data_IF_593499475658
#
_entry.id   IF_593499475658
#
_cell.length_a   1.000
_cell.length_b   1.000
_cell.length_c   1.000
_cell.angle_alpha   90.00
_cell.angle_beta   90.00
_cell.angle_gamma   90.00
#
_symmetry.space_group_name_H-M   'P 1'
#
loop_
_entity.id
_entity.type
_entity.pdbx_description
1 polymer ?
#
# COMPACT_ATOMS: atom_id res chain seq x y z
N UNK A 1 13.60 -7.62 43.43
CA UNK A 1 12.37 -6.56 43.78
C UNK A 1 11.65 -6.43 42.20
N UNK A 2 12.01 -6.53 40.73
CA UNK A 2 11.47 -6.58 39.95
C UNK A 2 10.24 -7.78 39.99
N UNK A 3 10.65 -8.62 40.37
CA UNK A 3 9.58 -10.32 40.12
C UNK A 3 8.30 -10.14 40.76
N UNK A 4 8.25 -9.57 42.39
CA UNK A 4 7.51 -9.15 43.10
C UNK A 4 6.43 -8.35 42.62
N UNK A 5 6.84 -7.21 41.47
CA UNK A 5 5.64 -6.35 40.81
C UNK A 5 5.21 -7.09 39.72
N UNK A 6 5.04 -7.83 38.94
CA UNK A 6 4.65 -8.91 38.00
C UNK A 6 3.75 -9.90 39.08
N UNK A 7 4.15 -10.19 40.25
CA UNK A 7 3.42 -10.86 40.88
C UNK A 7 1.67 -10.06 41.37
N UNK A 8 2.03 -9.12 41.61
CA UNK A 8 1.00 -7.91 42.32
C UNK A 8 0.09 -7.45 42.18
N UNK A 9 0.65 -7.78 40.69
CA UNK A 9 -0.66 -7.14 39.25
C UNK A 9 -2.08 -7.64 39.65
N UNK A 10 -2.85 -7.43 39.35
CA UNK A 10 -4.30 -7.66 38.79
C UNK A 10 -4.44 -8.59 37.44
N UNK A 11 -3.34 -9.10 37.03
CA UNK A 11 -3.55 -9.85 35.67
C UNK A 11 -2.01 -10.44 35.63
N UNK A 12 -1.66 -10.48 36.44
CA UNK A 12 -0.07 -11.63 36.41
C UNK A 12 0.08 -12.80 36.63
N UNK A 13 0.50 -13.64 35.72
CA UNK A 13 0.91 -14.80 35.82
C UNK A 13 1.25 -15.71 37.29
N UNK A 14 0.97 -15.74 38.33
CA UNK A 14 1.60 -16.33 39.40
C UNK A 14 0.51 -16.14 40.99
N UNK A 15 0.62 -15.44 41.47
CA UNK A 15 -0.04 -15.65 42.65
C UNK A 15 -1.85 -16.42 42.66
N UNK A 16 -2.51 -15.58 41.52
CA UNK A 16 -3.65 -16.15 41.49
C UNK A 16 -3.98 -17.60 41.11
N UNK A 17 -2.50 -18.07 40.47
CA UNK A 17 -2.58 -19.53 40.27
C UNK A 17 -1.93 -19.86 40.81
N UNK A 18 -1.13 -19.89 42.08
CA UNK A 18 -0.60 -19.80 42.92
C UNK A 18 -1.76 -20.72 44.30
N UNK A 19 -2.24 -19.28 44.30
CA UNK A 19 -3.71 -19.71 45.55
C UNK A 19 -5.19 -20.65 44.97
N UNK A 20 -5.55 -20.43 43.39
CA UNK A 20 -6.22 -21.38 43.02
C UNK A 20 -5.90 -22.91 43.05
N UNK A 21 -4.49 -23.10 42.97
CA UNK A 21 -4.15 -24.60 43.30
C UNK A 21 -4.13 -24.95 44.93
N UNK A 22 -3.86 -24.05 45.87
CA UNK A 22 -3.55 -24.16 46.91
C UNK A 22 -5.04 -24.67 47.86
N UNK A 23 -6.01 -23.75 47.43
CA UNK A 23 -7.44 -23.05 48.05
C UNK A 23 -8.16 -24.87 46.73
N UNK A 24 -7.78 -25.04 45.83
CA UNK A 24 -8.30 -26.43 45.00
C UNK A 24 -7.75 -27.78 45.27
N UNK A 25 -6.82 -28.41 45.81
CA UNK A 25 -6.06 -29.61 46.22
C UNK A 25 -6.82 -30.61 45.23
N UNK A 26 -7.86 -30.79 45.64
CA UNK A 26 -8.72 -32.13 44.40
C UNK A 26 -8.90 -32.09 43.48
N UNK A 27 -9.19 -30.57 42.50
CA UNK A 27 -9.30 -30.60 41.54
C UNK A 27 -7.75 -30.65 40.67
N UNK A 28 -6.03 -31.11 40.80
CA UNK A 28 -5.20 -31.31 40.39
C UNK A 28 -4.93 -29.72 39.77
N UNK A 29 -4.08 -29.63 39.27
CA UNK A 29 -3.01 -28.52 38.87
C UNK A 29 -3.51 -28.37 37.50
N UNK A 30 -3.15 -28.81 36.61
CA UNK A 30 -3.76 -29.17 35.65
C UNK A 30 -5.08 -28.41 34.61
N UNK A 31 -5.64 -29.01 35.17
CA UNK A 31 -7.26 -29.06 34.63
C UNK A 31 -7.28 -26.99 35.46
N UNK A 32 -6.89 -26.76 36.60
CA UNK A 32 -7.21 -25.40 37.03
C UNK A 32 -6.21 -24.30 36.35
N UNK A 33 -4.98 -24.97 35.72
CA UNK A 33 -4.73 -23.79 34.78
C UNK A 33 -5.15 -23.93 33.66
N UNK A 34 -5.94 -24.85 33.34
CA UNK A 34 -6.56 -24.75 31.85
C UNK A 34 -7.56 -24.04 32.19
N UNK A 35 -8.31 -23.82 32.99
CA UNK A 35 -9.30 -23.36 33.74
C UNK A 35 -9.36 -21.76 33.31
N UNK A 36 -8.16 -21.39 34.34
CA UNK A 36 -7.86 -19.66 34.41
C UNK A 36 -7.72 -19.18 33.07
N UNK A 37 -6.35 -20.22 32.02
CA UNK A 37 -6.16 -20.13 30.81
C UNK A 37 -7.44 -19.54 30.24
N UNK A 38 -8.67 -20.35 30.04
CA UNK A 38 -9.73 -20.53 29.11
C UNK A 38 -10.59 -19.23 29.81
N UNK A 39 -10.32 -19.32 31.27
CA UNK A 39 -11.43 -17.48 31.46
C UNK A 39 -11.04 -16.76 30.97
N UNK A 40 -9.17 -16.44 31.00
CA UNK A 40 -8.96 -15.13 29.87
C UNK A 40 -9.24 -15.15 28.79
N UNK A 41 -9.12 -16.26 28.40
CA UNK A 41 -8.75 -16.16 26.62
C UNK A 41 -10.56 -15.53 26.33
N UNK A 42 -11.55 -16.39 27.04
CA UNK A 42 -13.33 -15.96 26.81
C UNK A 42 -13.27 -14.50 27.22
N UNK A 43 -12.68 -13.98 28.95
CA UNK A 43 -12.92 -13.05 29.24
C UNK A 43 -12.03 -11.84 28.87
N UNK A 44 -11.55 -11.86 28.16
CA UNK A 44 -10.26 -10.79 28.43
C UNK A 44 -9.97 -10.26 26.63
N UNK A 45 -8.98 -11.75 26.15
CA UNK A 45 -8.57 -11.72 25.23
C UNK A 45 -9.24 -11.99 24.15
N UNK A 46 -10.58 -12.52 23.95
CA UNK A 46 -11.87 -12.11 22.96
C UNK A 46 -12.71 -11.78 23.22
N UNK A 47 -13.14 -10.52 24.06
CA UNK A 47 -13.71 -9.11 23.49
C UNK A 47 -12.29 -8.10 23.57
N UNK A 48 -11.34 -8.13 23.61
CA UNK A 48 -10.42 -7.28 23.21
C UNK A 48 -9.86 -7.60 21.69
N UNK A 49 -9.72 -8.71 21.54
CA UNK A 49 -9.73 -9.14 19.98
C UNK A 49 -10.65 -8.38 19.01
N UNK A 50 -12.04 -8.72 19.18
CA UNK A 50 -13.30 -8.14 19.02
C UNK A 50 -13.70 -6.76 19.14
N UNK A 51 -13.15 -6.32 20.04
CA UNK A 51 -12.97 -4.74 19.85
C UNK A 51 -12.15 -4.10 19.29
N UNK A 52 -11.00 -4.59 18.47
CA UNK A 52 -9.55 -4.21 17.95
C UNK A 52 -10.47 -4.58 16.47
N UNK A 53 -10.57 -5.74 16.37
CA UNK A 53 -11.43 -6.08 15.22
C UNK A 53 -12.88 -4.87 14.65
N UNK A 54 -13.49 -4.61 15.72
CA UNK A 54 -14.71 -3.45 15.36
C UNK A 54 -14.48 -2.39 15.00
N UNK A 55 -12.85 -2.26 15.96
CA UNK A 55 -12.18 -0.77 14.94
C UNK A 55 -11.83 -0.71 13.71
N UNK A 56 -10.71 -1.80 13.76
CA UNK A 56 -10.18 -1.91 12.39
C UNK A 56 -11.26 -2.30 11.39
N UNK A 57 -12.16 -2.94 11.34
CA UNK A 57 -13.58 -3.16 10.24
C UNK A 57 -14.59 -1.90 10.23
N UNK A 58 -14.45 -1.29 11.72
CA UNK A 58 -15.65 -0.22 11.33
C UNK A 58 -15.26 0.96 10.36
N UNK A 59 -16.58 1.70 9.97
CA UNK A 59 -16.85 2.26 8.53
C UNK A 59 -15.64 3.49 9.28
N UNK A 60 -14.67 3.80 7.89
CA UNK A 60 -13.52 4.79 8.34
C UNK A 60 -13.94 5.73 8.93
N UNK A 61 -13.31 6.08 10.30
CA UNK A 61 -14.01 7.01 11.10
C UNK A 61 -14.08 8.36 10.10
N UNK A 62 -14.93 8.74 10.57
CA UNK A 62 -15.89 9.99 9.32
C UNK A 62 -13.82 11.36 9.66
N UNK A 63 -14.18 11.70 8.58
CA UNK A 63 -13.04 12.91 8.66
C UNK A 63 -13.14 14.19 10.07
N UNK A 64 -12.26 13.93 10.90
CA UNK A 64 -12.21 14.81 11.57
C UNK A 64 -12.41 16.01 11.29
N UNK A 65 -13.41 16.75 12.38
CA UNK A 65 -14.48 17.50 11.92
C UNK A 65 -13.59 19.23 11.68
N UNK A 66 -13.02 18.93 10.69
CA UNK A 66 -12.35 20.45 10.15
C UNK A 66 -11.03 20.97 11.27
N UNK A 67 -10.50 20.35 11.82
CA UNK A 67 -10.12 20.42 12.78
C UNK A 67 -8.30 20.90 12.72
N UNK A 68 -8.72 22.57 11.95
CA UNK A 68 -7.15 23.29 11.85
C UNK A 68 -6.27 22.80 11.96
N UNK A 69 -5.92 21.64 11.16
CA UNK A 69 -5.00 21.40 10.46
C UNK A 69 -4.67 22.24 8.77
N UNK A 70 -3.54 23.44 9.04
CA UNK A 70 -3.32 24.11 8.08
C UNK A 70 -2.78 23.64 6.86
N UNK A 71 -3.77 23.70 6.28
CA UNK A 71 -3.85 22.77 4.81
C UNK A 71 -2.34 23.50 4.06
N UNK A 72 -1.23 22.92 3.92
CA UNK A 72 0.20 23.17 3.23
C UNK A 72 -0.74 22.85 1.63
N UNK A 73 -1.13 23.56 0.99
CA UNK A 73 -2.03 23.22 -0.20
C UNK A 73 -1.37 21.75 -1.28
N UNK A 74 -2.05 21.12 -1.47
CA UNK A 74 -1.70 19.70 -2.15
C UNK A 74 -0.55 20.31 -2.83
N UNK A 75 -0.60 21.41 -4.25
CA UNK A 75 0.60 21.37 -5.29
C UNK A 75 1.93 21.96 -4.00
N UNK A 76 1.67 22.84 -3.40
CA UNK A 76 2.99 22.82 -2.30
C UNK A 76 3.85 21.90 -1.62
N UNK A 77 2.80 21.04 -1.91
CA UNK A 77 3.67 19.51 -1.02
C UNK A 77 4.31 18.93 -2.25
N UNK A 78 3.32 18.78 -3.10
CA UNK A 78 3.90 17.74 -4.61
C UNK A 78 5.04 18.54 -5.30
N UNK A 79 5.25 19.62 -4.81
CA UNK A 79 6.11 20.06 -5.61
C UNK A 79 7.27 20.33 -4.58
N UNK A 80 7.56 20.37 -3.73
CA UNK A 80 8.87 19.99 -2.85
C UNK A 80 8.95 18.89 -2.02
N UNK A 81 7.99 17.86 -2.68
CA UNK A 81 8.01 16.01 -2.63
C UNK A 81 9.47 15.44 -3.54
N UNK A 82 10.39 14.44 -3.13
CA UNK A 82 11.07 14.00 -3.70
C UNK A 82 10.87 12.77 -4.73
N UNK A 83 9.71 12.21 -4.19
CA UNK A 83 9.11 10.85 -4.51
C UNK A 83 7.79 11.42 -5.52
N UNK A 84 8.04 10.54 -6.65
CA UNK A 84 6.39 11.07 -7.41
C UNK A 84 5.12 10.38 -7.08
N UNK A 85 5.80 9.51 -6.31
CA UNK A 85 4.24 8.17 -5.59
C UNK A 85 3.37 9.30 -4.65
N UNK A 86 4.39 10.44 -4.02
CA UNK A 86 3.68 11.17 -3.63
C UNK A 86 2.21 11.43 -4.18
N UNK A 87 2.13 11.77 -5.99
CA UNK A 87 0.99 12.00 -6.98
C UNK A 87 -0.29 11.51 -6.23
N UNK A 88 -0.21 10.09 -5.54
CA UNK A 88 -1.52 9.24 -5.16
C UNK A 88 -2.29 10.19 -4.31
N UNK A 89 -1.72 11.18 -3.78
CA UNK A 89 -3.03 12.27 -2.82
C UNK A 89 -3.52 12.61 -4.08
N UNK A 90 -3.77 12.88 -5.06
CA UNK A 90 -4.91 13.36 -6.20
C UNK A 90 -6.14 12.12 -6.31
N UNK A 91 -6.01 11.22 -5.45
CA UNK A 91 -7.21 9.79 -5.50
C UNK A 91 -8.06 10.42 -4.50
N UNK A 92 -8.13 11.53 -3.62
CA UNK A 92 -8.77 11.95 -2.39
C UNK A 92 -8.74 11.35 -1.42
N UNK A 93 -8.83 9.86 -1.42
CA UNK A 93 -8.23 9.51 0.02
C UNK A 93 -7.13 10.12 0.87
N UNK A 94 -6.42 10.92 0.58
CA UNK A 94 -5.20 11.52 1.63
C UNK A 94 -5.27 12.77 1.75
N UNK A 95 -4.99 13.35 3.04
CA UNK A 95 -4.76 14.86 3.04
C UNK A 95 -2.91 15.04 3.41
N UNK A 96 -2.64 16.35 3.27
CA UNK A 96 -1.96 16.95 4.07
C UNK A 96 -1.86 17.25 5.44
N UNK A 97 -0.63 16.75 6.28
CA UNK A 97 -0.78 16.73 7.35
C UNK A 97 0.68 17.68 7.63
N UNK A 98 0.62 18.85 8.54
CA UNK A 98 1.78 19.82 8.44
C UNK A 98 1.74 20.27 9.89
N UNK A 99 3.05 20.70 10.11
CA UNK A 99 3.41 21.60 11.04
C UNK A 99 2.64 22.52 11.04
N UNK A 100 2.63 23.32 12.61
CA UNK A 100 1.96 24.85 12.47
C UNK A 100 2.62 25.62 11.94
N UNK A 101 4.09 25.43 11.15
CA UNK A 101 5.17 26.39 10.13
C UNK A 101 4.53 26.24 8.96
N UNK A 102 3.60 25.02 8.78
CA UNK A 102 3.22 24.57 7.44
C UNK A 102 5.43 24.39 6.62
N UNK A 103 5.93 23.91 7.55
CA UNK A 103 7.34 23.47 6.84
C UNK A 103 7.40 22.16 6.55
N UNK A 104 6.77 21.48 7.51
CA UNK A 104 7.42 20.15 7.67
C UNK A 104 6.17 19.51 7.61
N UNK A 105 6.20 18.20 6.87
CA UNK A 105 4.71 17.38 6.85
C UNK A 105 4.88 16.17 5.65
N UNK A 106 3.22 15.37 5.65
CA UNK A 106 3.16 14.01 5.20
C UNK A 106 2.27 14.34 4.13
N UNK A 107 2.07 13.37 3.19
CA UNK A 107 0.87 13.30 2.71
C UNK A 107 0.32 12.28 4.00
N UNK A 108 -0.47 11.88 4.22
CA UNK A 108 -1.60 11.35 5.35
C UNK A 108 -2.20 10.90 5.06
N UNK A 109 -2.44 9.33 4.90
CA UNK A 109 -3.63 8.45 5.06
C UNK A 109 -4.49 7.76 5.91
N UNK A 110 -5.38 7.87 6.49
CA UNK A 110 -6.25 7.50 7.89
C UNK A 110 -6.88 5.98 7.53
N UNK A 111 -6.73 5.39 8.17
CA UNK A 111 -8.03 4.04 8.58
C UNK A 111 -8.60 4.28 9.93
N UNK A 112 -9.82 2.76 10.17
CA UNK A 112 -9.90 2.97 11.84
C UNK A 112 -9.01 2.95 12.86
N UNK A 113 -7.87 2.56 12.60
CA UNK A 113 -6.59 2.26 13.58
C UNK A 113 -5.30 3.14 13.63
N UNK A 114 -5.18 3.59 12.07
CA UNK A 114 -3.97 3.92 11.94
C UNK A 114 -4.20 5.57 11.39
N UNK A 115 -2.96 6.30 11.64
CA UNK A 115 -2.51 7.58 10.71
C UNK A 115 -0.94 7.22 10.03
N UNK A 116 -1.14 6.99 8.97
CA UNK A 116 -0.04 6.93 8.24
C UNK A 116 0.29 7.95 7.51
N UNK A 117 1.62 8.26 7.85
CA UNK A 117 2.54 9.07 6.99
C UNK A 117 3.10 8.72 5.36
N UNK A 118 2.72 8.62 4.36
CA UNK A 118 3.29 8.04 3.50
C UNK A 118 4.32 8.76 2.92
N UNK A 119 4.87 7.17 2.31
CA UNK A 119 6.57 7.91 1.60
C UNK A 119 7.37 8.66 2.88
N UNK A 120 7.90 10.20 2.08
CA UNK A 120 8.73 10.66 2.84
C UNK A 120 8.17 11.93 3.16
N UNK A 121 8.80 12.61 4.39
CA UNK A 121 7.89 13.86 4.70
C UNK A 121 8.35 14.91 4.16
N UNK A 122 8.04 15.81 3.47
CA UNK A 122 8.59 17.32 3.10
C UNK A 122 9.14 17.74 4.46
N UNK A 123 10.11 18.49 4.27
CA UNK A 123 10.88 19.67 5.48
C UNK A 123 11.99 18.01 6.11
N UNK A 124 12.00 19.02 7.17
CA UNK A 124 12.77 17.98 8.36
C UNK A 124 11.85 16.65 9.12
N UNK A 125 12.56 15.88 8.84
CA UNK A 125 11.92 14.40 9.13
C UNK A 125 11.70 14.14 11.26
N UNK A 126 12.63 15.58 11.81
CA UNK A 126 12.06 15.20 13.26
C UNK A 126 10.81 16.01 13.34
N UNK A 127 10.62 16.79 13.24
CA UNK A 127 9.42 17.66 13.27
C UNK A 127 8.28 17.36 12.55
N UNK A 128 8.82 16.64 11.27
CA UNK A 128 7.74 15.71 10.63
C UNK A 128 7.03 14.82 11.63
N UNK A 129 7.96 13.75 11.99
CA UNK A 129 7.55 12.80 13.03
C UNK A 129 6.97 13.35 13.99
N UNK A 130 7.12 14.60 14.99
CA UNK A 130 6.33 14.78 16.01
C UNK A 130 5.29 15.42 15.65
N UNK A 131 5.12 15.76 14.22
CA UNK A 131 3.24 16.41 14.27
C UNK A 131 2.94 15.27 13.68
N UNK A 132 2.74 13.97 12.94
CA UNK A 132 2.35 12.55 12.92
C UNK A 132 2.31 12.18 14.11
N UNK A 133 2.77 12.12 15.21
CA UNK A 133 2.95 11.71 16.43
C UNK A 133 1.69 12.12 17.23
N UNK A 134 1.76 13.49 17.12
CA UNK A 134 0.70 14.91 17.88
C UNK A 134 -0.65 14.48 16.92
N UNK A 135 -0.83 14.86 16.00
CA UNK A 135 -2.01 14.29 15.38
C UNK A 135 -2.34 12.87 15.55
N UNK A 136 -1.69 11.97 15.43
CA UNK A 136 -2.46 10.86 15.64
C UNK A 136 -2.66 10.56 17.28
N UNK A 137 -2.01 10.73 18.07
CA UNK A 137 -2.89 11.15 19.76
C UNK A 137 -3.88 12.02 19.23
N UNK A 138 -3.96 13.13 19.23
CA UNK A 138 -5.29 13.84 19.05
C UNK A 138 -6.63 13.18 17.92
N UNK A 139 -6.35 12.41 16.88
CA UNK A 139 -7.08 11.07 16.36
C UNK A 139 -7.57 10.02 17.30
N UNK A 140 -6.62 9.98 17.88
CA UNK A 140 -6.86 8.50 18.43
C UNK A 140 -6.73 7.63 17.89
N UNK A 141 -5.85 7.43 17.09
CA UNK A 141 -4.99 6.89 16.16
C UNK A 141 -3.50 6.21 16.47
N UNK A 142 -3.17 5.34 16.01
CA UNK A 142 -1.88 4.77 15.90
C UNK A 142 -0.75 5.25 14.73
N UNK A 143 0.10 6.73 15.62
CA UNK A 143 1.18 6.62 14.05
C UNK A 143 1.97 5.75 12.95
N UNK A 144 1.97 5.73 12.24
CA UNK A 144 2.64 4.96 11.27
C UNK A 144 3.63 5.79 10.00
N UNK A 145 4.85 5.30 10.01
CA UNK A 145 5.41 5.83 8.59
C UNK A 145 5.46 4.55 7.60
N UNK A 146 4.88 4.73 6.66
CA UNK A 146 5.01 3.95 5.62
C UNK A 146 5.76 4.11 3.87
N UNK A 147 6.57 2.75 3.96
CA UNK A 147 7.26 3.33 2.47
C UNK A 147 8.00 4.52 2.22
N UNK A 148 8.76 4.69 3.86
CA UNK A 148 9.95 5.84 3.88
C UNK A 148 11.03 5.06 3.48
N UNK A 149 12.13 5.93 2.92
CA UNK A 149 13.15 5.60 2.53
C UNK A 149 14.21 5.21 3.79
N UNK A 150 15.65 5.44 3.37
CA UNK A 150 16.69 5.22 4.58
C UNK A 150 17.17 6.14 5.63
N UNK A 151 16.90 7.23 5.01
CA UNK A 151 17.31 8.80 5.79
C UNK A 151 16.02 8.78 7.10
N UNK A 152 14.82 8.93 6.61
CA UNK A 152 13.52 8.81 7.34
C UNK A 152 13.48 7.86 8.44
N UNK A 153 13.83 6.30 7.98
CA UNK A 153 14.11 5.59 8.40
C UNK A 153 14.87 5.75 9.58
N UNK A 154 16.06 6.11 9.96
CA UNK A 154 17.23 6.40 10.72
C UNK A 154 16.40 7.88 11.47
N UNK A 155 15.69 8.94 10.45
CA UNK A 155 15.06 9.62 11.80
C UNK A 155 14.55 9.63 12.57
N UNK A 156 13.51 8.43 12.11
CA UNK A 156 12.51 7.56 13.28
C UNK A 156 13.35 6.28 13.73
N UNK A 157 14.26 5.99 14.03
CA UNK A 157 15.21 5.26 15.19
C UNK A 157 15.75 6.16 16.15
N UNK A 158 16.65 7.54 15.52
CA UNK A 158 16.39 8.21 16.88
C UNK A 158 15.57 8.68 17.71
N UNK A 159 14.25 8.96 17.42
CA UNK A 159 13.30 9.10 17.41
C UNK A 159 13.00 8.57 18.32
N UNK A 160 13.48 6.86 18.76
CA UNK A 160 13.33 6.04 19.54
C UNK A 160 12.13 4.57 19.10
N UNK A 161 11.52 4.97 17.50
CA UNK A 161 10.93 4.31 17.04
C UNK A 161 11.54 2.79 16.38
N UNK A 162 10.10 2.02 16.62
CA UNK A 162 10.80 0.48 15.14
C UNK A 162 10.91 0.87 14.39
N UNK A 163 11.99 0.44 13.40
CA UNK A 163 11.84 0.31 12.26
C UNK A 163 12.19 -0.78 11.53
N UNK A 164 11.45 -1.36 10.05
CA UNK A 164 11.27 -2.86 10.11
C UNK A 164 11.61 -2.44 8.30
N UNK A 165 12.28 -3.30 7.45
CA UNK A 165 12.50 -3.17 6.00
C UNK A 165 10.58 -3.82 5.36
N UNK A 166 9.88 -2.97 4.70
CA UNK A 166 8.54 -3.89 4.12
C UNK A 166 8.38 -3.81 2.63
N UNK A 167 9.32 -3.48 1.90
CA UNK A 167 9.75 -3.24 0.56
C UNK A 167 11.07 -2.84 0.10
N UNK A 168 11.13 -3.12 -1.50
CA UNK A 168 11.81 -1.87 -2.40
C UNK A 168 11.54 -1.51 -3.12
N UNK A 169 11.51 -0.10 -3.58
CA UNK A 169 11.37 0.09 -5.02
C UNK A 169 12.06 0.06 -6.01
N UNK A 170 11.67 -0.03 -7.11
CA UNK A 170 12.12 -0.66 -8.21
C UNK A 170 12.61 0.72 -9.19
N UNK A 171 13.84 1.08 -9.28
CA UNK A 171 14.55 2.12 -10.07
C UNK A 171 14.86 1.91 -10.94
N UNK A 172 14.66 2.39 -11.92
CA UNK A 172 15.49 2.76 -13.51
C UNK A 172 16.07 3.80 -13.21
N UNK A 173 17.54 3.73 -13.73
CA UNK A 173 18.40 5.26 -14.29
C UNK A 173 18.61 5.58 -15.86
N UNK A 174 17.45 5.62 -16.52
CA UNK A 174 17.63 5.86 -17.83
C UNK A 174 18.95 7.06 -18.04
N UNK A 175 20.65 6.34 -17.82
CA UNK A 175 21.59 7.15 -18.13
C UNK A 175 21.80 6.33 -19.52
N UNK A 176 22.51 7.44 -20.37
CA UNK A 176 23.46 6.79 -21.65
C UNK A 176 24.71 5.90 -21.84
N UNK A 177 24.29 4.71 -22.22
CA UNK A 177 25.40 4.27 -22.57
C UNK A 177 25.35 4.56 -24.79
N UNK A 178 26.10 5.04 -25.24
CA UNK A 178 26.18 5.28 -26.62
C UNK A 178 25.24 4.04 -27.50
N UNK A 179 24.72 3.00 -27.50
CA UNK A 179 24.11 2.59 -27.69
C UNK A 179 22.61 1.95 -27.33
N UNK A 180 22.38 2.95 -26.76
CA UNK A 180 20.83 3.00 -26.47
C UNK A 180 20.47 2.21 -25.24
N UNK A 181 18.57 2.31 -24.60
CA UNK A 181 18.35 2.10 -23.46
C UNK A 181 18.58 0.51 -23.44
N UNK A 182 18.24 -0.70 -24.47
CA UNK A 182 17.54 -1.81 -24.50
C UNK A 182 18.78 -2.88 -25.15
N UNK A 183 20.38 -2.17 -25.21
CA UNK A 183 21.37 -3.35 -25.74
C UNK A 183 22.17 -3.57 -24.77
N UNK A 184 22.47 -5.31 -25.31
CA UNK A 184 23.47 -6.16 -24.38
C UNK A 184 22.85 -7.58 -24.24
N UNK A 185 23.62 -8.58 -23.75
CA UNK A 185 23.22 -9.44 -23.67
C UNK A 185 21.99 -9.66 -22.19
N UNK A 186 22.18 -8.65 -21.14
CA UNK A 186 22.09 -8.93 -20.07
C UNK A 186 20.32 -8.57 -20.36
N UNK A 187 19.57 -7.91 -21.35
CA UNK A 187 18.05 -7.40 -21.65
C UNK A 187 17.60 -7.87 -22.77
N UNK A 188 18.27 -9.41 -23.22
CA UNK A 188 17.63 -9.83 -24.28
C UNK A 188 16.48 -10.43 -24.12
N UNK A 189 16.14 -11.03 -23.09
CA UNK A 189 14.47 -11.36 -22.05
C UNK A 189 13.96 -10.27 -22.18
N UNK A 190 14.24 -8.78 -22.41
CA UNK A 190 13.02 -7.89 -22.74
C UNK A 190 12.77 -7.67 -24.03
N UNK A 191 13.87 -7.67 -24.96
CA UNK A 191 14.16 -7.09 -25.92
C UNK A 191 12.85 -8.35 -27.29
N UNK A 192 13.15 -9.89 -26.63
CA UNK A 192 12.24 -11.25 -27.13
C UNK A 192 10.94 -10.27 -26.72
N UNK A 193 10.30 -10.00 -25.73
CA UNK A 193 8.68 -10.09 -25.46
C UNK A 193 8.68 -8.27 -26.06
N UNK A 194 9.35 -7.26 -26.44
CA UNK A 194 8.86 -5.92 -27.10
C UNK A 194 9.10 -6.75 -28.36
N UNK A 195 10.03 -7.27 -29.08
CA UNK A 195 10.05 -7.69 -30.53
C UNK A 195 8.56 -8.46 -30.98
N UNK A 196 8.01 -9.57 -29.57
CA UNK A 196 7.03 -9.95 -30.25
C UNK A 196 5.79 -9.44 -29.92
N UNK A 197 5.33 -8.62 -28.64
CA UNK A 197 4.17 -7.54 -28.92
C UNK A 197 3.98 -6.54 -30.27
N UNK A 198 5.36 -5.85 -30.63
CA UNK A 198 5.50 -5.51 -31.92
C UNK A 198 5.23 -6.42 -33.01
N UNK A 199 5.69 -7.57 -33.29
CA UNK A 199 5.04 -8.48 -34.31
C UNK A 199 3.59 -8.58 -34.37
N UNK A 200 2.73 -9.10 -33.08
CA UNK A 200 1.23 -8.78 -32.37
C UNK A 200 0.58 -7.96 -33.25
N UNK A 201 1.27 -6.60 -33.44
CA UNK A 201 0.62 -5.35 -34.11
C UNK A 201 0.48 -3.98 -32.45
N UNK A 202 1.17 -4.61 -31.96
CA UNK A 202 0.97 -3.56 -30.36
C UNK A 202 1.75 -2.48 -31.18
N UNK A 203 0.87 -1.38 -30.87
CA UNK A 203 1.59 -0.03 -30.99
C UNK A 203 1.17 0.77 -29.74
N UNK A 204 2.47 1.40 -29.29
CA UNK A 204 1.98 2.51 -28.05
C UNK A 204 1.67 3.92 -28.55
N UNK A 205 0.97 5.08 -27.68
CA UNK A 205 1.04 5.59 -27.92
C UNK A 205 1.53 6.69 -26.62
N UNK A 206 2.40 8.22 -26.17
CA UNK A 206 1.55 8.89 -25.27
C UNK A 206 0.30 9.66 -25.48
N UNK A 207 -0.44 9.60 -24.67
CA UNK A 207 -1.73 10.25 -24.81
C UNK A 207 -2.03 11.52 -24.04
N UNK A 208 -2.55 12.69 -24.84
CA UNK A 208 -2.74 14.02 -24.26
C UNK A 208 -3.66 14.29 -23.16
N UNK A 209 -3.67 14.49 -22.34
CA UNK A 209 -4.74 14.42 -21.38
C UNK A 209 -6.04 15.03 -21.44
N UNK A 210 -6.04 16.24 -22.69
CA UNK A 210 -6.69 16.68 -22.79
C UNK A 210 -7.80 15.76 -23.79
N UNK A 211 -7.69 14.97 -24.64
CA UNK A 211 -8.33 13.42 -24.83
C UNK A 211 -8.63 12.54 -24.81
N UNK A 212 -8.29 12.72 -23.08
CA UNK A 212 -8.46 10.53 -22.64
C UNK A 212 -10.15 10.00 -23.35
N UNK A 213 -9.28 8.73 -23.71
CA UNK A 213 -10.51 7.89 -24.06
C UNK A 213 -10.91 7.04 -22.98
N UNK A 214 -11.40 8.38 -22.15
CA UNK A 214 -11.82 7.83 -20.76
C UNK A 214 -12.91 6.35 -20.59
N UNK A 215 -13.86 6.01 -21.76
CA UNK A 215 -14.83 5.13 -21.86
C UNK A 215 -13.47 3.83 -22.20
N UNK A 216 -12.40 3.86 -22.99
CA UNK A 216 -11.70 2.46 -23.46
C UNK A 216 -11.30 2.05 -22.47
N UNK A 217 -10.58 3.57 -21.38
CA UNK A 217 -9.92 2.67 -20.57
C UNK A 217 -10.15 2.08 -18.90
N UNK A 218 -11.50 2.90 -18.76
CA UNK A 218 -12.96 2.36 -18.25
C UNK A 218 -12.92 0.87 -18.51
N UNK A 219 -13.00 0.46 -19.34
CA UNK A 219 -13.24 -0.37 -20.18
C UNK A 219 -12.63 -1.56 -19.81
N UNK A 220 -11.21 -1.44 -20.22
CA UNK A 220 -9.60 -2.11 -19.73
C UNK A 220 -9.85 -2.30 -18.20
N UNK A 221 -9.66 -1.11 -17.36
CA UNK A 221 -9.67 -1.43 -16.32
C UNK A 221 -10.64 -2.32 -15.85
N UNK A 222 -11.95 -2.48 -15.58
CA UNK A 222 -13.18 -2.97 -15.26
C UNK A 222 -12.74 -4.76 -15.50
N UNK A 223 -12.23 -4.95 -16.94
CA UNK A 223 -11.56 -6.17 -17.30
C UNK A 223 -10.86 -7.05 -16.67
N UNK A 224 -9.50 -6.12 -16.31
CA UNK A 224 -8.29 -5.73 -15.23
C UNK A 224 -8.79 -6.40 -14.02
N UNK A 225 -9.47 -5.71 -13.50
CA UNK A 225 -10.32 -5.80 -12.03
C UNK A 225 -10.92 -6.90 -11.96
N UNK A 226 -11.91 -7.52 -13.25
CA UNK A 226 -12.56 -8.43 -13.02
C UNK A 226 -11.42 -9.74 -13.21
N UNK A 227 -10.54 -9.85 -13.51
CA UNK A 227 -9.61 -11.23 -13.91
C UNK A 227 -8.79 -10.83 -12.45
N UNK A 228 -8.38 -9.80 -11.99
CA UNK A 228 -7.47 -9.64 -10.41
C UNK A 228 -8.06 -9.55 -9.24
N UNK A 229 -9.15 -9.68 -9.14
CA UNK A 229 -10.19 -10.13 -8.51
C UNK A 229 -10.69 -8.69 -7.09
N UNK A 230 -10.56 -7.53 -8.16
CA UNK A 230 -10.54 -6.42 -7.84
C UNK A 230 -9.48 -5.04 -7.93
N UNK A 231 -9.72 -3.97 -7.06
CA UNK A 231 -8.98 -3.01 -6.64
C UNK A 231 -7.94 -3.24 -5.40
N UNK A 232 -6.70 -2.74 -5.38
CA UNK A 232 -6.25 -2.06 -4.10
C UNK A 232 -6.06 -1.09 -3.81
N UNK A 233 -5.98 -0.39 -2.29
CA UNK A 233 -6.01 0.93 -2.43
C UNK A 233 -5.27 1.15 -0.97
N UNK A 234 -5.56 2.35 -0.74
CA UNK A 234 -4.91 3.03 0.26
C UNK A 234 -3.15 3.24 -0.06
N UNK A 235 -2.29 2.63 -0.45
CA UNK A 235 -1.27 2.72 -1.06
C UNK A 235 -1.18 3.04 -2.37
N UNK A 236 -1.77 2.40 -3.00
CA UNK A 236 -2.17 2.11 -4.50
C UNK A 236 -2.79 3.40 -5.19
N UNK A 237 -2.98 3.77 -6.53
CA UNK A 237 -4.08 4.15 -6.71
C UNK A 237 -4.93 3.42 -7.59
N UNK A 238 -6.59 3.53 -8.09
CA UNK A 238 -7.66 3.33 -8.20
C UNK A 238 -7.90 3.87 -9.54
N UNK A 239 -8.45 3.01 -10.46
CA UNK A 239 -8.95 3.73 -11.47
C UNK A 239 -9.81 4.71 -11.51
N UNK A 240 -9.67 5.94 -11.74
CA UNK A 240 -10.63 7.22 -11.68
C UNK A 240 -10.19 8.04 -12.73
N UNK A 241 -11.50 8.35 -13.53
CA UNK A 241 -11.12 9.71 -14.39
C UNK A 241 -9.92 11.21 -14.35
N UNK A 242 -10.47 11.34 -13.29
CA UNK A 242 -9.81 12.82 -12.83
C UNK A 242 -8.96 12.52 -12.15
N UNK A 243 -7.94 10.92 -11.56
CA UNK A 243 -7.13 11.14 -11.46
C UNK A 243 -5.96 10.77 -12.22
N UNK A 244 -6.31 10.05 -13.29
CA UNK A 244 -5.33 9.87 -14.42
C UNK A 244 -4.95 10.90 -14.97
N UNK A 245 -6.26 12.18 -15.51
CA UNK A 245 -5.86 13.65 -15.72
C UNK A 245 -4.82 14.20 -15.28
N UNK A 246 -3.82 14.04 -14.15
CA UNK A 246 -3.01 14.42 -13.22
C UNK A 246 -1.44 13.39 -13.66
N UNK A 247 -1.83 12.56 -14.44
CA UNK A 247 -0.84 11.63 -14.71
C UNK A 247 -0.23 11.69 -16.42
N UNK A 248 0.80 10.77 -16.33
CA UNK A 248 1.59 10.68 -17.84
C UNK A 248 0.71 9.14 -18.31
N UNK A 249 -0.07 9.18 -19.40
CA UNK A 249 -0.14 8.03 -19.85
C UNK A 249 -0.04 7.84 -20.92
N UNK A 250 0.15 6.38 -21.20
CA UNK A 250 0.93 5.65 -22.21
C UNK A 250 -0.54 4.25 -22.27
N UNK A 251 -0.66 4.39 -23.77
CA UNK A 251 -1.95 3.71 -24.27
C UNK A 251 -1.17 2.47 -24.94
N UNK A 252 -2.01 0.97 -25.22
CA UNK A 252 -1.13 0.30 -26.10
C UNK A 252 -2.51 0.13 -26.85
N UNK A 253 -2.86 -0.07 -28.06
CA UNK A 253 -3.31 -0.41 -29.43
C UNK A 253 -2.77 -1.13 -30.50
N UNK A 254 -4.23 -2.27 -30.07
CA UNK A 254 -4.10 -3.18 -31.96
C UNK A 254 -5.20 -3.16 -32.37
N UNK A 255 -5.09 -3.08 -33.79
CA UNK A 255 -6.06 -2.53 -35.01
C UNK A 255 -7.05 -0.87 -34.52
N UNK A 256 -6.35 -0.08 -33.89
CA UNK A 256 -7.13 0.97 -33.27
C UNK A 256 -7.60 0.65 -32.33
N UNK A 257 -8.05 -0.12 -31.50
CA UNK A 257 -8.33 -0.73 -30.09
C UNK A 257 -7.42 -0.70 -29.12
N UNK A 258 -8.09 0.16 -27.58
CA UNK A 258 -6.79 0.34 -26.80
C UNK A 258 -6.95 -1.44 -25.96
N UNK A 259 -6.19 -1.52 -25.80
CA UNK A 259 -5.72 -3.16 -25.09
C UNK A 259 -5.40 -2.92 -24.14
N UNK A 260 -4.61 -2.16 -23.54
CA UNK A 260 -4.24 -1.69 -21.98
C UNK A 260 -3.29 -0.21 -22.16
N UNK A 261 -3.21 0.04 -20.89
CA UNK A 261 -2.15 1.59 -20.59
C UNK A 261 -1.54 0.97 -19.05
N UNK A 262 -0.47 2.32 -18.98
CA UNK A 262 0.38 2.30 -17.78
C UNK A 262 -0.01 4.07 -17.85
N UNK A 263 0.02 4.69 -16.39
CA UNK A 263 0.17 5.55 -15.74
C UNK A 263 1.52 6.08 -14.84
N UNK A 264 1.75 7.17 -15.33
CA UNK A 264 3.09 7.22 -14.47
C UNK A 264 2.51 9.12 -13.48
N UNK A 265 2.68 8.53 -12.41
CA UNK A 265 2.98 10.15 -11.84
C UNK A 265 4.58 10.98 -12.22
N UNK A 266 4.24 11.95 -12.30
CA UNK A 266 5.39 12.93 -13.15
C UNK A 266 5.67 13.94 -11.64
N UNK A 267 6.51 13.66 -10.73
CA UNK A 267 7.84 14.14 -10.29
C UNK A 267 8.62 15.19 -10.79
N UNK A 268 9.40 15.94 -10.15
CA UNK A 268 10.31 17.02 -10.58
C UNK A 268 11.55 16.27 -10.64
N UNK A 269 11.60 15.20 -9.63
CA UNK A 269 12.64 14.50 -9.64
C UNK A 269 12.52 13.06 -9.85
N UNK A 270 11.68 12.22 -10.34
CA UNK A 270 11.35 10.99 -10.59
C UNK A 270 9.93 10.72 -11.54
N UNK A 271 9.85 10.11 -12.49
CA UNK A 271 8.98 9.59 -12.51
C UNK A 271 8.29 8.19 -11.73
N UNK A 272 7.25 7.99 -11.20
CA UNK A 272 6.70 6.75 -10.85
C UNK A 272 5.44 6.06 -11.57
N UNK A 273 5.45 5.13 -11.81
CA UNK A 273 4.60 4.14 -12.24
C UNK A 273 3.65 3.94 -11.49
N UNK A 274 2.40 3.98 -11.74
CA UNK A 274 1.60 3.81 -10.75
C UNK A 274 0.30 2.57 -11.16
N UNK A 275 -0.69 3.00 -12.20
CA UNK A 275 -1.71 2.15 -12.52
C UNK A 275 -0.92 1.54 -14.00
N UNK A 276 -1.16 0.02 -13.94
CA UNK A 276 -0.40 -0.97 -15.36
C UNK A 276 -1.65 -1.43 -15.64
N UNK A 277 -2.47 -2.32 -16.57
CA UNK A 277 -3.68 -2.45 -17.13
C UNK A 277 -3.34 -3.06 -18.34
N UNK A 278 -4.11 -4.33 -18.42
CA UNK A 278 -3.94 -4.74 -19.90
C UNK A 278 -5.35 -5.59 -19.86
N UNK A 279 -6.00 -5.76 -20.99
CA UNK A 279 -7.37 -6.36 -21.55
C UNK A 279 -6.49 -8.40 -21.37
N UNK A 280 -7.51 -8.80 -21.18
CA UNK A 280 -7.40 -10.57 -20.91
C UNK A 280 -6.62 -10.92 -22.41
N UNK A 281 -7.17 -10.42 -23.98
CA UNK A 281 -6.77 -10.64 -24.83
C UNK A 281 -5.57 -9.77 -25.48
N UNK A 282 -4.78 -9.10 -24.54
CA UNK A 282 -3.38 -8.24 -25.20
C UNK A 282 -2.55 -8.74 -25.08
N UNK A 283 -1.58 -8.63 -26.28
CA UNK A 283 -0.43 -9.76 -26.33
C UNK A 283 0.55 -9.78 -25.82
N UNK A 284 1.22 -10.99 -25.49
CA UNK A 284 2.41 -11.14 -24.82
C UNK A 284 3.56 -9.91 -25.16
N UNK A 285 3.75 -9.28 -23.79
CA UNK A 285 4.95 -8.39 -23.84
C UNK A 285 4.04 -6.89 -24.06
N UNK A 286 2.98 -6.91 -23.84
CA UNK A 286 2.37 -5.45 -24.23
C UNK A 286 2.46 -4.34 -23.46
N UNK A 287 2.36 -5.25 -22.32
CA UNK A 287 3.04 -3.95 -20.97
C UNK A 287 4.18 -4.16 -20.48
N UNK A 288 4.78 -5.19 -21.56
CA UNK A 288 6.42 -4.59 -21.45
C UNK A 288 6.92 -3.16 -22.42
N UNK A 289 6.17 -3.05 -23.62
CA UNK A 289 6.14 -2.04 -24.26
C UNK A 289 5.89 -0.64 -23.79
N UNK A 290 4.51 -0.60 -22.96
CA UNK A 290 4.21 0.78 -22.32
C UNK A 290 5.28 1.03 -21.31
N UNK A 291 5.59 0.16 -20.63
CA UNK A 291 6.91 0.73 -19.59
C UNK A 291 8.09 1.02 -20.35
N UNK A 292 8.29 0.49 -21.64
CA UNK A 292 9.94 0.84 -22.35
C UNK A 292 9.42 1.67 -23.13
N UNK A 293 8.50 2.68 -23.42
CA UNK A 293 8.12 3.90 -24.05
C UNK A 293 8.12 4.94 -23.23
N UNK A 294 7.74 4.47 -21.55
CA UNK A 294 7.68 5.45 -20.63
C UNK A 294 9.05 5.38 -20.31
N UNK A 295 10.13 4.50 -20.36
CA UNK A 295 11.51 4.70 -20.04
C UNK A 295 12.47 5.74 -20.98
N UNK A 296 11.75 5.62 -22.35
CA UNK A 296 12.41 6.36 -23.68
C UNK A 296 11.82 7.37 -23.30
N UNK A 297 10.91 8.00 -22.81
CA UNK A 297 10.26 9.44 -22.76
C UNK A 297 11.22 9.93 -21.47
N UNK A 298 10.98 9.02 -20.47
CA UNK A 298 11.98 9.61 -19.13
C UNK A 298 13.42 10.22 -19.32
N UNK A 299 14.01 9.29 -20.75
CA UNK A 299 15.04 9.54 -20.60
C UNK A 299 15.47 10.45 -21.69
N UNK A 300 14.61 11.01 -22.53
CA UNK A 300 14.08 12.19 -23.49
C UNK A 300 13.90 13.49 -22.49
N UNK A 301 13.14 13.21 -21.99
CA UNK A 301 12.40 14.44 -21.16
C UNK A 301 12.26 14.68 -19.76
N UNK A 302 12.50 13.37 -19.20
CA UNK A 302 12.26 13.17 -17.88
C UNK A 302 13.53 13.66 -17.03
N UNK A 303 13.54 13.31 -15.33
CA UNK A 303 14.28 13.40 -14.77
C UNK A 303 15.73 12.80 -14.28
N UNK A 304 15.57 11.80 -15.32
CA UNK A 304 16.95 10.40 -15.18
C UNK A 304 16.73 9.30 -14.27
N UNK A 305 15.56 9.34 -13.86
CA UNK A 305 14.96 8.45 -12.78
C UNK A 305 13.73 8.11 -13.11
N UNK A 306 13.35 6.92 -12.94
CA UNK A 306 11.96 6.25 -12.76
C UNK A 306 11.77 5.18 -12.09
N UNK A 307 11.00 5.53 -11.49
CA UNK A 307 10.25 4.28 -10.92
C UNK A 307 9.17 3.22 -11.18
N UNK A 308 9.78 1.92 -11.25
CA UNK A 308 8.52 0.76 -11.29
C UNK A 308 7.46 0.84 -10.01
N UNK A 309 7.63 1.50 -9.57
CA UNK A 309 6.61 1.31 -7.67
C UNK A 309 7.66 0.31 -7.08
N UNK A 310 7.37 0.19 -5.70
CA UNK A 310 7.50 -0.71 -5.00
C UNK A 310 7.19 -2.32 -5.52
N UNK A 311 8.38 -3.60 -4.44
CA UNK A 311 7.77 -4.35 -4.46
C UNK A 311 7.88 -5.03 -3.25
N UNK A 312 7.43 -6.44 -3.15
CA UNK A 312 7.12 -6.89 -1.60
C UNK A 312 7.88 -7.95 -1.14
N UNK A 313 8.53 -8.38 -2.69
CA UNK A 313 9.55 -9.56 -2.36
C UNK A 313 11.39 -8.67 -3.93
N UNK A 314 12.55 -8.62 -3.17
CA UNK A 314 13.75 -7.90 -3.60
C UNK A 314 15.11 -9.33 -3.08
N UNK A 315 15.97 -8.71 -4.39
CA UNK A 315 17.27 -9.29 -3.97
C UNK A 315 17.30 -8.75 -2.47
N UNK A 316 18.48 -9.44 -1.75
CA UNK A 316 19.35 -8.85 -0.51
C UNK A 316 18.77 -8.65 0.94
N UNK A 317 17.45 -9.39 0.22
CA UNK A 317 16.08 -9.11 1.70
C UNK A 317 17.19 -10.14 2.99
N UNK A 318 16.73 -10.38 4.04
CA UNK A 318 17.02 -11.07 5.22
C UNK A 318 16.58 -12.16 5.28
N UNK A 319 16.73 -12.90 5.58
CA UNK A 319 16.19 -14.72 5.46
C UNK A 319 14.74 -14.50 6.05
N UNK A 320 15.01 -13.38 7.08
CA UNK A 320 13.40 -13.75 8.03
C UNK A 320 12.00 -12.84 7.16
N UNK A 321 12.50 -11.97 6.65
CA UNK A 321 11.85 -11.33 5.69
C UNK A 321 11.24 -12.08 4.44
N UNK A 322 12.69 -12.68 3.57
CA UNK A 322 12.19 -14.19 2.53
C UNK A 322 11.25 -14.91 2.37
N UNK A 323 11.37 -15.76 4.25
CA UNK A 323 10.64 -16.45 4.19
C UNK A 323 9.02 -16.19 4.15
N UNK A 324 8.64 -14.71 4.89
CA UNK A 324 7.58 -14.06 4.84
C UNK A 324 7.10 -13.43 3.31
N UNK A 325 7.70 -13.47 2.64
CA UNK A 325 7.85 -13.13 1.35
C UNK A 325 6.97 -14.40 0.59
N UNK A 326 7.79 -15.24 0.92
CA UNK A 326 7.24 -16.77 0.52
C UNK A 326 5.83 -17.48 1.28
N UNK A 327 5.71 -17.10 2.01
CA UNK A 327 3.94 -17.37 2.92
C UNK A 327 3.13 -16.16 1.81
N UNK A 328 3.18 -14.84 1.57
CA UNK A 328 2.59 -14.14 1.35
C UNK A 328 2.22 -13.94 0.04
N UNK A 329 2.86 -14.15 -0.87
CA UNK A 329 3.18 -14.81 -2.31
C UNK A 329 3.62 -13.28 -3.57
N UNK A 330 3.44 -13.28 -4.78
CA UNK A 330 4.14 -11.75 -4.58
C UNK A 330 5.10 -12.00 -5.49
N UNK A 331 6.09 -13.00 -5.68
CA UNK A 331 6.99 -13.41 -6.73
C UNK A 331 7.26 -12.94 -8.21
N UNK A 332 6.03 -13.19 -8.61
CA UNK A 332 5.73 -12.41 -10.13
C UNK A 332 5.63 -11.08 -10.39
N UNK A 333 5.04 -10.52 -9.51
CA UNK A 333 5.51 -9.03 -9.97
C UNK A 333 6.75 -8.49 -9.51
N UNK A 334 7.69 -9.47 -9.13
CA UNK A 334 8.98 -8.92 -8.76
C UNK A 334 9.80 -9.44 -9.92
N UNK A 335 9.57 -10.46 -10.65
CA UNK A 335 10.36 -11.34 -11.83
C UNK A 335 9.25 -10.47 -13.32
N UNK A 336 8.29 -9.61 -13.24
CA UNK A 336 7.66 -8.87 -14.28
C UNK A 336 9.05 -7.88 -14.44
N UNK A 337 9.25 -6.94 -12.55
CA UNK A 337 9.79 -5.76 -13.15
C UNK A 337 11.52 -6.03 -13.56
N UNK A 338 11.58 -7.36 -12.59
CA UNK A 338 13.12 -7.81 -12.82
C UNK A 338 13.57 -7.56 -14.30
N UNK A 339 13.12 -8.15 -15.17
CA UNK A 339 13.53 -8.06 -16.94
C UNK A 339 14.12 -6.52 -17.36
N UNK A 340 13.81 -5.92 -16.75
CA UNK A 340 13.86 -4.26 -16.65
C UNK A 340 15.45 -3.96 -16.12
N UNK A 341 15.86 -4.62 -15.24
CA UNK A 341 17.49 -4.69 -14.26
C UNK A 341 16.94 -3.53 -13.81
N UNK A 342 16.04 -3.30 -12.92
CA UNK A 342 16.50 -2.08 -11.43
C UNK A 342 17.11 -2.02 -10.80
N UNK A 343 17.50 -1.02 -10.45
CA UNK A 343 18.14 -0.98 -8.69
C UNK A 343 17.20 -1.04 -7.70
N UNK A 344 17.00 -1.98 -6.24
CA UNK A 344 16.81 -2.08 -5.63
C UNK A 344 16.81 -0.81 -4.61
N UNK A 345 15.59 -0.42 -4.07
CA UNK A 345 16.09 0.76 -2.98
C UNK A 345 15.37 0.45 -1.99
N UNK A 346 15.74 -0.07 -0.73
CA UNK A 346 14.90 -0.74 0.70
C UNK A 346 14.31 0.26 1.06
N UNK A 347 12.62 0.13 1.31
CA UNK A 347 11.50 1.11 2.18
C UNK A 347 11.48 0.21 3.56
N UNK A 348 10.87 1.36 4.38
CA UNK A 348 10.94 0.93 5.38
C UNK A 348 9.50 1.02 5.95
N UNK A 349 9.18 0.87 6.97
CA UNK A 349 7.68 1.05 7.86
C UNK A 349 8.31 1.74 9.64
N UNK A 350 7.72 2.27 10.25
CA UNK A 350 8.00 2.64 11.44
C UNK A 350 6.89 3.06 12.22
N UNK A 351 7.38 2.47 13.58
CA UNK A 351 5.92 3.02 14.41
C UNK A 351 6.25 3.11 15.84
N UNK A 352 5.83 3.82 17.06
CA UNK A 352 6.43 3.61 18.17
C UNK A 352 6.94 3.02 18.92
N UNK A 353 6.73 1.36 19.31
CA UNK A 353 6.91 0.64 19.21
C UNK A 353 6.94 -0.66 18.13
N UNK A 354 7.53 -2.23 18.57
CA UNK A 354 7.75 -3.41 17.49
C UNK A 354 5.93 -4.29 17.82
N UNK A 355 5.17 -4.04 18.40
CA UNK A 355 3.80 -3.93 18.74
C UNK A 355 2.84 -3.43 18.16
N UNK A 356 3.05 -2.11 17.79
CA UNK A 356 2.29 -0.77 17.23
C UNK A 356 2.86 -1.36 15.91
N UNK A 357 4.14 -1.38 15.55
CA UNK A 357 4.24 -1.56 14.09
C UNK A 357 4.10 -2.77 13.50
N UNK A 358 3.84 -3.95 14.38
CA UNK A 358 2.97 -5.20 13.37
C UNK A 358 1.45 -4.92 13.25
N UNK A 359 0.43 -4.35 14.76
CA UNK A 359 -0.52 -3.55 14.26
C UNK A 359 -0.99 -3.07 13.30
N UNK A 360 -0.26 -1.81 13.48
CA UNK A 360 -0.37 -0.96 12.10
C UNK A 360 -0.09 -1.31 10.74
N UNK A 361 0.88 -2.31 10.77
CA UNK A 361 1.13 -3.10 8.98
C UNK A 361 0.30 -3.88 8.96
N UNK A 362 -0.55 -4.75 10.01
CA UNK A 362 -1.94 -5.00 9.61
C UNK A 362 -3.02 -4.65 9.36
N UNK A 363 -3.29 -3.34 9.73
CA UNK A 363 -4.42 -2.33 9.29
C UNK A 363 -4.06 -2.20 7.78
N UNK A 364 -2.53 -1.65 7.59
CA UNK A 364 -2.51 -0.93 6.60
C UNK A 364 -2.54 -2.30 5.04
N UNK A 365 -2.76 -3.23 5.53
CA UNK A 365 -2.22 -4.44 4.49
C UNK A 365 -3.99 -4.79 4.39
N UNK A 366 -4.89 -4.69 5.34
CA UNK A 366 -6.05 -4.81 5.47
C UNK A 366 -6.66 -3.66 4.60
N UNK A 367 -6.37 -2.11 4.50
CA UNK A 367 -6.98 -1.14 3.98
C UNK A 367 -6.28 -1.02 2.31
N UNK A 368 -5.37 -2.33 2.38
CA UNK A 368 -4.45 -1.93 0.83
C UNK A 368 -5.76 -2.81 0.13
N UNK A 369 -6.04 -4.29 0.70
CA UNK A 369 -6.74 -5.53 0.30
C UNK A 369 -8.25 -5.56 -0.28
N UNK A 370 -8.80 -4.66 1.18
CA UNK A 370 -10.19 -4.27 1.24
C UNK A 370 -10.44 -2.82 0.96
N UNK A 371 -10.26 -2.01 0.11
CA UNK A 371 -10.31 -0.36 -0.02
C UNK A 371 -11.60 -0.13 0.43
N UNK A 372 -11.98 1.17 0.90
CA UNK A 372 -12.68 1.99 1.08
C UNK A 372 -13.14 2.31 -0.17
N UNK A 373 -14.56 2.74 -0.23
CA UNK A 373 -15.17 2.87 -2.11
C UNK A 373 -14.17 4.87 -2.05
N UNK A 374 -14.37 5.21 -3.16
CA UNK A 374 -13.68 6.50 -3.36
C UNK A 374 -14.53 7.20 -3.26
N UNK A 375 -14.07 8.31 -3.26
CA UNK A 375 -14.89 10.08 -2.76
C UNK A 375 -15.36 10.29 -4.22
N UNK A 376 -16.82 10.74 -4.20
CA UNK A 376 -17.57 10.89 -5.11
C UNK A 376 -17.03 11.93 -5.85
N UNK A 377 -15.63 12.79 -5.50
CA UNK A 377 -15.35 13.84 -6.52
C UNK A 377 -14.40 13.64 -7.33
N UNK A 378 -14.03 12.47 -6.52
CA UNK A 378 -12.83 11.65 -7.45
C UNK A 378 -13.26 10.83 -8.70
N UNK A 379 -14.28 10.88 -8.85
CA UNK A 379 -15.32 10.05 -10.34
C UNK A 379 -16.28 11.15 -10.65
N UNK A 380 -15.37 11.54 -11.43
CA UNK A 380 -15.61 12.70 -12.85
C UNK A 380 -17.23 12.02 -13.06
N UNK A 381 -18.09 13.20 -13.21
CA UNK A 381 -19.16 13.17 -13.31
C UNK A 381 -19.55 12.37 -14.44
N UNK A 382 -20.29 11.36 -14.46
CA UNK A 382 -20.49 10.39 -15.25
C UNK A 382 -21.32 8.90 -14.62
N UNK A 383 -22.23 8.35 -14.54
CA UNK A 383 -23.04 7.36 -14.04
C UNK A 383 -21.76 6.21 -14.28
N UNK A 384 -21.54 5.95 -13.60
CA UNK A 384 -21.71 4.09 -13.73
C UNK A 384 -21.71 3.71 -12.10
N UNK A 385 -22.75 3.56 -11.47
CA UNK A 385 -23.31 2.73 -10.44
C UNK A 385 -22.80 1.12 -11.02
N UNK A 386 -21.74 0.69 -9.63
CA UNK A 386 -21.25 -0.20 -9.47
C UNK A 386 -21.95 -0.60 -8.29
N UNK A 387 -23.03 -1.18 -8.42
CA UNK A 387 -23.57 -1.62 -6.91
C UNK A 387 -22.25 -2.81 -6.04
N UNK A 388 -22.33 -2.83 -4.49
CA UNK A 388 -21.26 -3.54 -4.00
C UNK A 388 -22.03 -4.92 -3.98
N UNK A 389 -20.69 -6.38 -5.06
CA UNK A 389 -21.37 -7.06 -4.44
C UNK A 389 -22.10 -7.93 -3.22
N UNK A 390 -23.44 -7.58 -3.95
CA UNK A 390 -24.19 -8.75 -2.91
C UNK A 390 -22.97 -9.84 -2.12
N UNK A 391 -23.31 -9.82 -0.71
CA UNK A 391 -22.66 -11.07 -0.07
C UNK A 391 -23.80 -12.11 -0.12
N UNK A 392 -23.44 -12.93 -0.19
CA UNK A 392 -23.88 -14.62 -0.50
C UNK A 392 -24.82 -14.96 0.79
N UNK A 393 -26.13 -14.67 0.70
CA UNK A 393 -27.04 -15.07 1.66
C UNK A 393 -26.95 -16.53 2.74
N UNK A 394 -26.70 -16.57 3.57
CA UNK A 394 -26.42 -17.76 4.27
C UNK A 394 -28.03 -18.33 4.37
N UNK A 395 -27.93 -19.09 3.15
CA UNK A 395 -29.94 -19.93 3.37
C UNK A 395 -29.74 -20.76 4.02
N UNK A 396 -30.40 -20.59 5.54
CA UNK A 396 -30.79 -21.46 6.74
C UNK A 396 -31.75 -22.01 6.48
N UNK A 397 -31.83 -22.84 5.83
CA UNK A 397 -33.25 -23.50 5.45
C UNK A 397 -33.16 -24.90 4.83
N UNK A 398 -31.68 -25.81 4.92
CA UNK A 398 -31.81 -27.11 4.15
C UNK A 398 -31.49 -28.01 5.53
N UNK A 399 -31.92 -28.24 6.42
CA UNK A 399 -32.08 -29.33 7.65
C UNK A 399 -33.37 -29.83 8.04
N UNK A 400 -33.72 -30.46 7.43
CA UNK A 400 -35.09 -31.05 8.01
C UNK A 400 -35.80 -31.81 6.34
N UNK A 401 -35.46 -33.34 6.11
CA UNK A 401 -36.07 -34.86 5.71
C UNK A 401 -34.93 -35.58 5.42
N UNK A 402 -34.73 -36.41 6.17
CA UNK A 402 -34.36 -38.09 6.26
C UNK A 402 -34.85 -38.26 7.25
N UNK A 403 -35.61 -39.14 7.25
CA UNK A 403 -36.73 -40.22 8.49
C UNK A 403 -37.87 -40.74 7.64
N UNK A 404 -37.66 -41.72 7.30
CA UNK A 404 -38.37 -43.54 7.27
C UNK A 404 -37.56 -44.15 6.92
#
# INVERSE_FOLDING_TARGET
LGAGLVLATPGGIGPFECALIGLLPGAGAEPVLAAVLAYRIVYFVLPAALATAALAIGPGVAEPGRGKVRDMPQAVLLAKARRAECGIIRQGEHRVLCDTAGRSGWIAGRTGLVLAGLFDPVGDSRTAIACLTEAARREDRLPLIYKCNARTAAAARRAGWAVWPVAAEAVLLPRSGANGLWVGAGVAGLRRKLRRAERAGVSVESSDLAALPVRELAEVAADWAGRKGGERGFSMGRFAPGYLAGQRLYLARVAGRTVGFASFHDGRHEWTLDLMRTTGDAPDGTMHLLIAAAVEDARARGPGRLSLAAVADWPGRSPAIARLCDRLGGTGLMRFKAVFRPRYETLYAAAPNRALLALALAEVARAIHWPHALPSDTVGAGEISASPPEMPKMNLNSRRRHGT
#
